data_IF_711395465292
#
_entry.id   IF_711395465292
#
_cell.length_a   1.000
_cell.length_b   1.000
_cell.length_c   1.000
_cell.angle_alpha   90.00
_cell.angle_beta   90.00
_cell.angle_gamma   90.00
#
_symmetry.space_group_name_H-M   'P 1'
#
loop_
_entity.id
_entity.type
_entity.pdbx_description
1 polymer ?
#
# COMPACT_ATOMS: atom_id res chain seq x y z
N UNK A 1 1.52 25.59 0.56
CA UNK A 1 1.34 25.58 2.71
C UNK A 1 2.71 24.65 2.61
N UNK A 2 3.68 25.09 2.70
CA UNK A 2 5.26 24.21 3.08
C UNK A 2 5.24 23.59 4.06
N UNK A 3 4.84 21.77 4.23
CA UNK A 3 5.37 21.35 4.54
C UNK A 3 6.80 20.91 4.92
N UNK A 4 7.43 21.83 6.43
CA UNK A 4 8.72 21.73 6.32
C UNK A 4 9.21 20.17 7.24
N UNK A 5 9.62 19.25 6.00
CA UNK A 5 9.75 17.79 6.75
C UNK A 5 11.03 17.86 7.02
N UNK A 6 11.55 18.80 7.38
CA UNK A 6 12.84 18.78 7.55
C UNK A 6 13.43 18.40 9.08
N UNK A 7 13.53 17.15 9.40
CA UNK A 7 13.65 16.54 10.26
C UNK A 7 15.60 15.70 9.78
N UNK A 8 15.81 16.32 8.86
CA UNK A 8 17.05 15.57 8.50
C UNK A 8 16.38 14.26 7.81
N UNK A 9 15.80 13.63 7.81
CA UNK A 9 15.26 11.84 7.48
C UNK A 9 14.92 12.38 5.94
N UNK A 10 15.30 11.66 4.73
CA UNK A 10 14.84 12.03 3.41
C UNK A 10 13.57 11.44 2.95
N UNK A 11 12.69 11.42 2.60
CA UNK A 11 11.21 11.37 2.60
C UNK A 11 11.36 9.93 1.35
N UNK A 12 10.79 9.26 1.54
CA UNK A 12 10.38 7.95 0.70
C UNK A 12 9.51 8.60 -0.28
N UNK A 13 9.09 9.59 -0.64
CA UNK A 13 8.33 10.05 -1.32
C UNK A 13 8.76 11.45 -2.43
N UNK A 14 8.78 11.50 -3.58
CA UNK A 14 9.57 12.58 -4.30
C UNK A 14 8.22 13.69 -4.73
N UNK A 15 8.35 14.40 -3.21
CA UNK A 15 7.27 15.50 -3.25
C UNK A 15 7.75 16.88 -4.57
N UNK A 16 8.60 16.55 -4.88
CA UNK A 16 8.71 17.83 -6.42
C UNK A 16 8.38 17.20 -7.39
N UNK A 17 7.69 15.98 -7.63
CA UNK A 17 7.41 15.04 -8.27
C UNK A 17 6.26 15.47 -8.37
N UNK A 18 5.27 16.24 -8.98
CA UNK A 18 3.58 16.04 -8.60
C UNK A 18 2.56 15.36 -9.10
N UNK A 19 3.11 14.12 -9.87
CA UNK A 19 2.42 12.74 -9.78
C UNK A 19 2.77 12.00 -8.65
N UNK A 20 3.24 12.53 -7.40
CA UNK A 20 3.58 11.77 -6.80
C UNK A 20 2.63 11.25 -5.46
N UNK A 21 2.07 12.14 -5.51
CA UNK A 21 0.58 12.20 -4.76
C UNK A 21 -0.30 12.57 -5.23
N UNK A 22 -1.42 11.80 -5.86
CA UNK A 22 -2.67 12.36 -6.96
C UNK A 22 -4.18 12.04 -6.31
N UNK A 23 -4.45 12.90 -6.76
CA UNK A 23 -6.15 12.62 -6.29
C UNK A 23 -6.73 12.22 -7.64
N UNK A 24 -7.40 10.97 -8.04
CA UNK A 24 -7.68 10.88 -9.28
C UNK A 24 -9.55 10.60 -8.76
N UNK A 25 -10.59 10.54 -9.95
CA UNK A 25 -11.57 9.92 -9.71
C UNK A 25 -11.88 9.26 -10.98
N UNK A 26 -12.37 8.34 -11.03
CA UNK A 26 -12.94 7.15 -11.82
C UNK A 26 -14.44 7.33 -12.01
N UNK A 27 -14.84 7.65 -13.05
CA UNK A 27 -16.53 7.12 -13.13
C UNK A 27 -16.90 5.87 -13.95
N UNK A 28 -17.51 5.20 -13.79
CA UNK A 28 -17.49 4.09 -14.50
C UNK A 28 -19.13 3.80 -13.89
N UNK A 29 -19.96 3.22 -14.89
CA UNK A 29 -21.53 2.69 -14.43
C UNK A 29 -22.21 3.37 -13.15
N UNK A 30 -22.63 4.50 -13.61
CA UNK A 30 -22.97 5.22 -12.38
C UNK A 30 -22.03 5.56 -10.91
N UNK A 31 -20.75 5.09 -10.89
CA UNK A 31 -20.16 5.08 -9.53
C UNK A 31 -19.05 6.13 -9.45
N UNK A 32 -18.91 7.15 -8.85
CA UNK A 32 -17.65 8.18 -8.69
C UNK A 32 -16.26 7.60 -7.86
N UNK A 33 -15.96 6.91 -8.18
CA UNK A 33 -14.81 6.60 -7.25
C UNK A 33 -13.69 7.43 -6.98
N UNK A 34 -13.13 7.79 -5.84
CA UNK A 34 -11.83 8.59 -5.85
C UNK A 34 -10.75 7.76 -5.34
N UNK A 35 -9.92 8.12 -5.73
CA UNK A 35 -8.30 7.26 -5.00
C UNK A 35 -7.01 8.49 -5.33
N UNK A 36 -6.83 7.78 -4.07
CA UNK A 36 -4.95 8.53 -4.16
C UNK A 36 -4.44 7.59 -5.04
N UNK A 37 -3.35 8.13 -5.55
CA UNK A 37 -2.17 7.53 -6.49
C UNK A 37 -1.00 7.40 -5.76
N UNK A 38 0.03 6.68 -4.86
CA UNK A 38 1.28 7.08 -4.34
C UNK A 38 2.11 6.28 -5.23
N UNK A 39 3.20 7.15 -5.34
CA UNK A 39 4.69 6.35 -6.10
C UNK A 39 5.61 6.82 -5.23
N UNK A 40 5.49 5.37 -4.15
CA UNK A 40 6.83 5.59 -3.27
C UNK A 40 8.16 5.22 -3.77
N UNK A 41 9.56 5.65 -3.18
CA UNK A 41 10.76 5.04 -3.67
C UNK A 41 11.07 4.09 -2.86
N UNK A 42 10.31 3.23 -2.25
CA UNK A 42 10.76 1.89 -1.60
C UNK A 42 9.30 1.39 -1.07
N UNK A 43 9.26 -0.10 -0.78
CA UNK A 43 7.80 -0.49 -0.04
C UNK A 43 8.29 -1.77 -0.05
N UNK A 44 7.55 -2.56 1.05
CA UNK A 44 7.47 -3.66 1.58
C UNK A 44 6.73 -4.91 1.22
N UNK A 45 6.58 -5.81 0.66
CA UNK A 45 5.51 -7.10 0.52
C UNK A 45 5.66 -7.75 1.45
N UNK A 46 4.71 -8.62 2.25
CA UNK A 46 4.48 -9.81 3.53
C UNK A 46 4.69 -10.71 2.39
N UNK A 47 5.89 -11.67 2.90
CA UNK A 47 5.97 -12.73 2.49
C UNK A 47 5.05 -13.96 2.80
N UNK A 48 5.05 -14.23 1.91
CA UNK A 48 3.73 -15.99 2.03
C UNK A 48 4.67 -17.46 2.18
N UNK A 49 4.30 -18.38 3.05
CA UNK A 49 3.14 -18.01 3.12
C UNK A 49 3.01 -17.60 4.78
N UNK A 50 1.40 -16.81 4.73
CA UNK A 50 1.18 -15.80 6.18
C UNK A 50 1.19 -17.23 7.70
N UNK A 51 1.28 -16.23 8.91
CA UNK A 51 0.57 -17.35 9.98
C UNK A 51 -0.44 -16.84 10.25
N UNK A 52 -1.43 -18.17 10.63
CA UNK A 52 -2.73 -18.01 10.64
C UNK A 52 -3.88 -16.67 10.86
N UNK A 53 -3.62 -15.99 11.90
CA UNK A 53 -4.29 -14.62 11.97
C UNK A 53 -3.58 -14.20 10.86
N UNK A 54 -2.60 -13.99 10.22
CA UNK A 54 -2.57 -12.74 9.11
C UNK A 54 -3.24 -13.08 8.10
N UNK A 55 -3.11 -14.77 7.04
CA UNK A 55 -4.20 -15.19 6.55
C UNK A 55 -5.69 -15.19 6.88
N UNK A 56 -5.90 -15.41 8.18
CA UNK A 56 -7.33 -14.91 8.13
C UNK A 56 -7.52 -13.46 7.91
N UNK A 57 -6.43 -12.56 8.20
CA UNK A 57 -6.90 -10.99 8.26
C UNK A 57 -6.97 -10.66 6.81
N UNK A 58 -6.32 -11.03 5.56
CA UNK A 58 -5.51 -10.69 4.62
C UNK A 58 -6.89 -12.40 3.75
N UNK A 59 -7.86 -13.00 4.15
CA UNK A 59 -8.80 -13.22 3.45
C UNK A 59 -9.93 -12.35 4.31
N UNK A 60 -10.15 -12.12 5.20
CA UNK A 60 -11.36 -11.00 5.62
C UNK A 60 -10.90 -9.43 4.37
N UNK A 61 -9.93 -9.02 4.11
CA UNK A 61 -9.45 -7.81 3.09
C UNK A 61 -10.16 -8.30 1.92
N UNK A 62 -9.42 -9.20 1.69
CA UNK A 62 -9.73 -10.35 0.27
C UNK A 62 -11.20 -9.81 0.28
N UNK A 63 -12.07 -10.53 0.56
CA UNK A 63 -13.46 -10.51 0.58
C UNK A 63 -14.25 -9.05 0.40
N UNK A 64 -13.63 -8.26 1.31
CA UNK A 64 -13.91 -6.67 1.05
C UNK A 64 -13.74 -6.16 -0.18
N UNK A 65 -12.36 -6.63 -0.83
CA UNK A 65 -12.01 -5.66 -1.96
C UNK A 65 -12.67 -6.39 -3.12
N UNK A 66 -13.05 -8.47 -3.05
CA UNK A 66 -13.76 -8.60 -4.02
C UNK A 66 -15.68 -8.04 -4.02
N UNK A 67 -15.36 -8.24 -2.95
CA UNK A 67 -16.93 -7.31 -3.04
C UNK A 67 -17.39 -5.91 -3.54
N UNK A 68 -16.35 -4.82 -2.76
CA UNK A 68 -16.53 -3.18 -3.57
C UNK A 68 -16.11 -3.53 -4.88
N UNK A 69 -15.10 -4.10 -5.42
CA UNK A 69 -14.76 -4.18 -6.21
C UNK A 69 -15.27 -5.04 -7.43
N UNK A 70 -16.08 -5.52 -6.96
CA UNK A 70 -17.19 -6.87 -8.27
C UNK A 70 -15.73 -8.13 -8.63
N UNK A 71 -14.66 -8.18 -8.10
CA UNK A 71 -13.13 -9.13 -8.50
C UNK A 71 -14.14 -10.34 -8.35
N UNK A 72 -13.78 -11.32 -9.16
CA UNK A 72 -13.60 -12.82 -9.08
C UNK A 72 -12.74 -13.45 -8.15
N UNK A 73 -13.75 -13.88 -6.80
CA UNK A 73 -12.55 -14.00 -6.02
C UNK A 73 -11.65 -15.20 -5.97
N UNK A 74 -11.87 -16.26 -6.45
CA UNK A 74 -11.26 -17.62 -6.99
C UNK A 74 -9.61 -17.13 -7.52
N UNK A 75 -9.76 -16.32 -8.64
CA UNK A 75 -8.57 -16.21 -9.31
C UNK A 75 -7.44 -14.76 -8.40
N UNK A 76 -8.49 -13.99 -7.82
CA UNK A 76 -7.50 -12.75 -7.44
C UNK A 76 -6.25 -12.83 -6.22
N UNK A 77 -5.03 -12.69 -6.64
CA UNK A 77 -4.01 -12.76 -5.41
C UNK A 77 -4.28 -11.24 -4.97
N UNK A 78 -4.16 -11.98 -3.64
CA UNK A 78 -4.45 -10.50 -2.40
C UNK A 78 -2.14 -10.57 -2.59
N UNK A 79 -1.93 -9.03 -1.89
CA UNK A 79 -0.65 -9.26 -0.90
C UNK A 79 -1.14 -7.81 -0.40
N UNK A 80 -0.36 -7.88 0.97
CA UNK A 80 -0.27 -7.07 1.97
C UNK A 80 1.26 -6.12 1.75
N UNK A 81 1.30 -5.04 1.55
CA UNK A 81 2.12 -3.76 1.17
C UNK A 81 2.52 -3.39 2.50
N UNK A 82 3.54 -2.42 2.91
CA UNK A 82 3.64 -1.81 3.89
C UNK A 82 4.77 -0.39 3.09
N UNK A 83 4.18 0.84 3.44
CA UNK A 83 5.15 1.68 2.59
C UNK A 83 5.54 2.77 3.89
N UNK A 84 6.54 2.86 3.53
CA UNK A 84 7.52 3.65 4.80
C UNK A 84 7.51 5.25 4.33
N UNK A 85 6.92 6.43 5.42
CA UNK A 85 6.75 7.74 5.21
C UNK A 85 8.66 8.22 5.12
N UNK A 86 9.37 7.37 5.56
CA UNK A 86 10.96 8.44 5.24
C UNK A 86 11.47 7.09 4.97
N UNK A 87 12.73 7.45 4.35
CA UNK A 87 13.67 6.59 3.34
C UNK A 87 14.54 5.53 4.49
N UNK A 88 14.88 6.24 5.96
CA UNK A 88 15.73 5.30 6.67
C UNK A 88 15.12 4.70 7.52
N UNK A 89 15.16 3.85 7.67
CA UNK A 89 14.60 2.94 9.19
C UNK A 89 14.92 3.39 10.91
N UNK A 90 13.74 4.59 10.48
CA UNK A 90 14.13 5.03 12.04
C UNK A 90 12.64 4.03 12.92
N UNK A 91 12.84 3.39 14.18
CA UNK A 91 12.30 2.62 14.45
C UNK A 91 10.97 3.58 14.92
N UNK A 92 10.33 4.57 14.62
CA UNK A 92 9.17 4.81 14.85
C UNK A 92 8.16 4.30 13.70
N UNK A 93 7.24 3.63 13.89
CA UNK A 93 6.12 3.08 13.09
C UNK A 93 5.06 3.65 11.97
N UNK A 94 6.10 4.41 11.04
CA UNK A 94 5.29 5.14 10.28
C UNK A 94 4.93 4.39 9.03
N UNK A 95 4.44 3.61 9.09
CA UNK A 95 3.97 2.57 7.90
C UNK A 95 2.65 2.87 7.62
N UNK A 96 2.26 3.05 6.32
CA UNK A 96 0.85 3.02 5.85
C UNK A 96 1.04 1.42 5.30
N UNK A 97 -0.16 0.85 6.07
CA UNK A 97 -0.11 -0.43 5.14
C UNK A 97 -1.16 -0.62 4.46
N UNK A 98 -0.76 -1.37 3.52
CA UNK A 98 -1.98 -1.56 2.35
C UNK A 98 -2.17 -2.96 1.89
N UNK A 99 -3.70 -3.50 1.57
CA UNK A 99 -3.79 -4.76 1.26
C UNK A 99 -4.66 -4.28 -0.36
N UNK A 100 -4.62 -5.07 -0.91
CA UNK A 100 -4.86 -5.34 -2.48
C UNK A 100 -3.83 -6.00 -3.68
N UNK A 101 -4.26 -6.00 -4.79
CA UNK A 101 -3.82 -6.79 -5.94
C UNK A 101 -2.98 -5.47 -6.80
N UNK A 102 -1.39 -6.59 -6.80
CA UNK A 102 -0.93 -6.22 -7.87
C UNK A 102 -1.21 -5.98 -9.50
N UNK A 103 -1.99 -6.67 -9.76
CA UNK A 103 -2.34 -6.93 -11.01
C UNK A 103 -3.61 -6.27 -11.93
N UNK A 104 -4.49 -5.70 -10.32
CA UNK A 104 -5.05 -4.97 -10.64
C UNK A 104 -5.03 -3.55 -10.40
N UNK A 105 -3.83 -2.91 -9.73
CA UNK A 105 -3.95 -2.09 -9.07
C UNK A 105 -4.79 -0.90 -8.23
N UNK A 106 -5.81 -2.19 -7.23
CA UNK A 106 -6.46 -1.63 -6.54
C UNK A 106 -5.95 -2.22 -5.16
N UNK A 107 -6.08 -0.77 -3.93
CA UNK A 107 -5.55 -0.96 -2.63
C UNK A 107 -6.48 -0.28 -1.85
N UNK A 108 -6.57 -0.69 -0.85
CA UNK A 108 -7.69 -0.27 0.27
C UNK A 108 -6.40 -0.08 1.72
N UNK A 109 -6.84 0.94 2.45
CA UNK A 109 -5.72 0.80 3.81
C UNK A 109 -6.25 -0.39 4.25
N UNK A 110 -4.94 -1.05 4.86
CA UNK A 110 -4.95 -2.34 5.89
C UNK A 110 -4.88 -1.82 6.92
N UNK A 111 -5.90 -2.82 7.85
CA UNK A 111 -5.59 -2.44 9.36
C UNK A 111 -4.74 -3.05 9.86
N UNK A 112 -3.49 -2.09 10.93
CA UNK A 112 -2.88 -3.09 11.26
C UNK A 112 -2.66 -4.77 12.81
N UNK A 113 -2.55 -5.59 12.19
CA UNK A 113 -2.54 -6.57 13.01
C UNK A 113 -1.49 -6.26 13.65
N UNK A 114 -1.42 -6.90 14.74
CA UNK A 114 -0.68 -6.89 15.84
C UNK A 114 0.82 -7.12 15.89
N UNK A 115 1.20 -7.71 14.59
CA UNK A 115 2.31 -8.33 13.67
C UNK A 115 3.25 -7.11 13.37
N UNK A 116 3.36 -5.70 13.68
CA UNK A 116 3.96 -4.98 13.37
C UNK A 116 5.94 -5.20 13.73
N UNK A 117 6.07 -6.20 14.46
CA UNK A 117 7.67 -6.10 14.72
C UNK A 117 8.20 -7.58 14.73
N UNK A 118 7.76 -8.23 13.56
CA UNK A 118 8.35 -9.14 13.11
C UNK A 118 9.10 -8.53 11.27
N UNK A 119 9.87 -8.36 11.54
CA UNK A 119 10.54 -7.71 10.67
C UNK A 119 11.13 -8.73 9.33
N UNK A 120 11.23 -9.55 10.11
CA UNK A 120 11.58 -11.06 8.99
C UNK A 120 10.77 -11.26 8.35
N UNK A 121 9.28 -11.34 8.23
CA UNK A 121 8.28 -10.91 7.66
C UNK A 121 7.88 -10.56 6.25
N UNK A 122 9.22 -9.69 6.01
CA UNK A 122 8.42 -8.14 5.08
C UNK A 122 9.97 -7.98 4.15
N UNK A 123 9.54 -8.36 2.79
CA UNK A 123 10.66 -8.35 1.37
C UNK A 123 10.47 -6.79 1.26
N UNK A 124 11.80 -6.28 1.02
CA UNK A 124 12.27 -5.16 1.05
C UNK A 124 12.58 -5.16 -0.65
N UNK A 125 11.47 -4.03 -1.20
CA UNK A 125 11.46 -3.79 -2.65
C UNK A 125 11.57 -2.57 -3.05
N UNK A 126 12.63 -2.25 -3.88
CA UNK A 126 13.28 -0.83 -4.39
C UNK A 126 12.61 -0.39 -5.76
N UNK A 127 11.63 0.44 -5.38
CA UNK A 127 10.87 0.98 -6.95
C UNK A 127 11.19 2.14 -7.27
N UNK A 128 12.86 2.58 -7.34
CA UNK A 128 13.32 3.39 -7.93
C UNK A 128 13.42 2.53 -9.99
N UNK A 129 13.45 1.51 -10.27
CA UNK A 129 13.48 0.95 -11.64
C UNK A 129 12.32 0.20 -12.23
N UNK A 130 11.25 0.47 -11.14
CA UNK A 130 10.09 -0.58 -11.60
C UNK A 130 8.70 0.79 -11.95
N UNK A 131 8.85 1.61 -10.85
CA UNK A 131 8.16 3.01 -10.74
C UNK A 131 6.49 2.69 -10.57
N UNK A 132 6.44 1.53 -9.94
CA UNK A 132 5.65 0.69 -9.25
C UNK A 132 4.13 2.04 -8.25
N UNK A 133 3.28 2.15 -9.01
CA UNK A 133 2.09 2.65 -8.32
C UNK A 133 0.88 2.08 -7.87
N UNK A 134 0.33 3.02 -6.24
CA UNK A 134 -0.54 2.47 -5.64
C UNK A 134 -1.26 3.07 -5.76
N UNK A 135 -2.62 2.70 -6.26
CA UNK A 135 -4.08 3.54 -6.38
C UNK A 135 -5.03 2.72 -5.43
N UNK A 136 -4.83 3.60 -4.05
CA UNK A 136 -5.42 3.49 -2.39
C UNK A 136 -6.57 3.82 -2.95
N UNK A 137 -7.64 3.18 -2.61
CA UNK A 137 -9.14 3.57 -2.81
C UNK A 137 -9.91 3.55 -1.36
#
# INVERSE_FOLDING_TARGET
MDCNFDNGHQLNFDLLNKSTITIHHHAHDSHLYHYLQLTPKRYYILREPHHEDILRYTNMQKETLCRHFQFDDQSLKISVVRLNLFKSFSLSSNYIYLTGSFSKNKWILGFTPSFQFIDNLWLNDDNDDTATVFNIY
#
